data_IF_353801082938
#
_entry.id   IF_353801082938
#
_cell.length_a   1.000
_cell.length_b   1.000
_cell.length_c   1.000
_cell.angle_alpha   90.00
_cell.angle_beta   90.00
_cell.angle_gamma   90.00
#
_symmetry.space_group_name_H-M   'P 1'
#
loop_
_entity.id
_entity.type
_entity.pdbx_description
1 polymer ?
#
# COMPACT_ATOMS: atom_id res chain seq x y z
N UNK A 1 16.42 11.49 22.43
CA UNK A 1 16.68 10.69 21.80
C UNK A 1 17.29 11.15 20.60
N UNK A 2 18.41 11.02 20.10
CA UNK A 2 19.12 11.15 18.78
C UNK A 2 18.43 10.79 17.66
N UNK A 3 17.91 11.82 16.93
CA UNK A 3 17.32 11.29 15.81
C UNK A 3 18.17 10.64 14.61
N UNK A 4 18.17 9.41 14.59
CA UNK A 4 18.76 8.61 13.80
C UNK A 4 18.16 8.87 12.40
N UNK A 5 18.60 9.61 11.42
CA UNK A 5 17.96 9.42 9.89
C UNK A 5 18.28 8.54 9.26
N UNK A 6 17.71 7.76 8.34
CA UNK A 6 17.05 6.67 8.31
C UNK A 6 16.72 6.82 6.62
N UNK A 7 17.44 6.17 5.80
CA UNK A 7 16.62 6.40 4.21
C UNK A 7 16.22 5.44 3.68
N UNK A 8 14.85 5.38 3.28
CA UNK A 8 13.98 4.53 2.77
C UNK A 8 14.51 3.17 1.85
N UNK A 9 15.78 3.89 1.04
CA UNK A 9 15.89 3.56 -0.24
C UNK A 9 15.46 2.53 -1.04
N UNK A 10 14.25 2.91 -1.46
CA UNK A 10 13.02 2.42 -2.74
C UNK A 10 13.74 2.48 -3.65
N UNK A 11 15.00 3.11 -4.26
CA UNK A 11 15.22 2.94 -5.13
C UNK A 11 16.73 2.10 -5.12
N UNK A 12 17.00 1.91 -4.07
CA UNK A 12 18.05 0.73 -4.03
C UNK A 12 17.70 -0.71 -5.08
N UNK A 13 18.98 -1.10 -5.87
CA UNK A 13 19.00 -2.02 -6.99
C UNK A 13 19.14 -3.10 -6.26
N UNK A 14 18.31 -4.59 -6.91
CA UNK A 14 18.46 -5.90 -6.21
C UNK A 14 20.16 -6.20 -7.13
N UNK A 15 20.76 -7.23 -5.78
CA UNK A 15 21.36 -7.61 -6.25
C UNK A 15 21.54 -8.41 -7.71
N UNK A 16 22.37 -8.81 -8.81
CA UNK A 16 21.79 -9.65 -10.26
C UNK A 16 21.78 -11.12 -9.79
N UNK A 17 20.59 -11.79 -10.19
CA UNK A 17 19.89 -13.24 -9.69
C UNK A 17 21.46 -14.22 -9.37
N UNK A 18 22.59 -13.83 -10.33
CA UNK A 18 23.78 -15.17 -10.30
C UNK A 18 24.58 -14.41 -9.14
N UNK A 19 23.99 -13.62 -8.37
CA UNK A 19 25.27 -13.12 -7.03
C UNK A 19 25.10 -14.01 -5.56
N UNK A 20 26.22 -13.94 -5.60
CA UNK A 20 25.60 -14.96 -3.85
C UNK A 20 25.13 -14.61 -2.79
N UNK A 21 24.98 -13.08 -3.14
CA UNK A 21 23.94 -12.35 -2.17
C UNK A 21 22.28 -12.54 -2.45
N UNK A 22 22.12 -12.64 -3.62
CA UNK A 22 20.69 -13.18 -3.98
C UNK A 22 20.68 -14.96 -3.98
N UNK A 23 21.43 -15.26 -4.01
CA UNK A 23 21.28 -16.79 -3.62
C UNK A 23 21.32 -17.39 -2.11
N UNK A 24 21.96 -16.22 -1.30
CA UNK A 24 21.81 -16.35 0.08
C UNK A 24 20.66 -16.12 0.58
N UNK A 25 19.92 -15.08 0.13
CA UNK A 25 18.46 -14.22 0.20
C UNK A 25 17.75 -15.30 0.18
N UNK A 26 17.47 -16.22 -0.99
CA UNK A 26 16.56 -16.98 -1.37
C UNK A 26 16.54 -18.21 -0.58
N UNK A 27 17.79 -18.75 -0.19
CA UNK A 27 18.18 -19.69 0.47
C UNK A 27 17.62 -19.11 1.83
N UNK A 28 17.05 -18.26 2.78
CA UNK A 28 16.91 -18.12 3.96
C UNK A 28 15.17 -17.52 3.81
N UNK A 29 15.10 -17.30 2.80
CA UNK A 29 13.70 -16.49 3.12
C UNK A 29 12.57 -17.86 2.15
N UNK A 30 12.92 -19.08 1.82
CA UNK A 30 12.64 -20.10 0.85
C UNK A 30 11.92 -18.97 -0.77
N UNK A 31 12.51 -18.38 -1.12
CA UNK A 31 11.94 -17.84 -2.35
C UNK A 31 11.95 -18.76 -3.30
N UNK A 32 10.70 -18.78 -4.00
CA UNK A 32 10.96 -19.76 -5.40
C UNK A 32 11.32 -19.09 -6.32
N UNK A 33 12.28 -19.46 -6.99
CA UNK A 33 12.31 -19.04 -8.61
C UNK A 33 11.54 -19.72 -9.28
N UNK A 34 10.98 -18.66 -9.64
CA UNK A 34 9.22 -18.43 -10.44
C UNK A 34 10.49 -19.00 -12.00
N UNK A 35 9.86 -19.85 -12.78
CA UNK A 35 9.43 -19.94 -14.30
C UNK A 35 9.93 -18.27 -14.83
N UNK A 36 11.04 -17.84 -15.87
CA UNK A 36 10.86 -16.92 -16.26
C UNK A 36 9.56 -15.92 -16.37
N UNK A 37 9.52 -14.53 -15.61
CA UNK A 37 8.23 -13.67 -16.00
C UNK A 37 7.35 -13.56 -16.94
N UNK A 38 8.17 -14.14 -18.27
CA UNK A 38 7.64 -14.27 -19.38
C UNK A 38 5.88 -14.83 -19.60
N UNK A 39 6.23 -15.87 -18.87
CA UNK A 39 5.10 -16.55 -18.88
C UNK A 39 3.90 -15.78 -17.68
N UNK A 40 4.01 -15.08 -17.21
CA UNK A 40 2.84 -14.62 -16.39
C UNK A 40 2.06 -13.70 -16.88
N UNK A 41 0.94 -14.28 -16.87
CA UNK A 41 -0.30 -13.23 -17.71
C UNK A 41 -1.07 -12.35 -16.62
N UNK A 42 -0.38 -11.08 -16.83
CA UNK A 42 -1.09 -9.98 -15.82
C UNK A 42 -2.71 -9.91 -15.75
N UNK A 43 -2.82 -9.92 -17.17
CA UNK A 43 -4.13 -9.62 -17.27
C UNK A 43 -5.02 -10.37 -16.51
N UNK A 44 -4.95 -11.81 -15.90
CA UNK A 44 -5.52 -13.18 -15.53
C UNK A 44 -5.71 -13.19 -14.04
N UNK A 45 -4.60 -12.20 -13.20
CA UNK A 45 -4.49 -12.45 -11.71
C UNK A 45 -5.50 -11.78 -11.34
N UNK A 46 -6.45 -10.29 -11.23
CA UNK A 46 -7.76 -10.11 -10.84
C UNK A 46 -8.67 -10.06 -11.88
N UNK A 47 -9.89 -10.60 -11.87
CA UNK A 47 -10.85 -9.96 -12.74
C UNK A 47 -11.36 -9.03 -13.25
N UNK A 48 -11.69 -8.40 -14.65
CA UNK A 48 -12.53 -7.17 -14.51
C UNK A 48 -13.77 -7.32 -13.95
N UNK A 49 -14.50 -7.80 -13.50
CA UNK A 49 -15.40 -8.02 -12.34
C UNK A 49 -14.83 -7.15 -11.07
N UNK A 50 -13.45 -7.88 -10.35
CA UNK A 50 -13.32 -7.66 -9.30
C UNK A 50 -12.92 -6.16 -9.63
N UNK A 51 -12.51 -5.46 -10.26
CA UNK A 51 -12.01 -4.44 -10.79
C UNK A 51 -13.00 -3.34 -10.30
N UNK A 52 -13.91 -3.98 -11.41
CA UNK A 52 -15.81 -3.30 -11.71
C UNK A 52 -16.20 -2.72 -12.70
N UNK A 53 -14.66 -3.29 -13.75
CA UNK A 53 -14.91 -3.09 -15.36
C UNK A 53 -15.75 -3.47 -16.31
N UNK A 54 -16.47 -4.87 -15.55
CA UNK A 54 -17.74 -5.75 -16.33
C UNK A 54 -18.58 -4.46 -16.37
N UNK A 55 -19.00 -3.31 -15.77
CA UNK A 55 -19.90 -2.46 -15.55
C UNK A 55 -19.64 -1.11 -16.40
N UNK A 56 -18.32 -1.08 -16.97
CA UNK A 56 -17.73 0.06 -17.42
C UNK A 56 -17.67 -0.07 -18.90
N UNK A 57 -18.63 1.13 -19.26
CA UNK A 57 -19.11 0.90 -20.68
C UNK A 57 -18.06 1.84 -21.36
N UNK A 58 -17.11 2.64 -21.37
CA UNK A 58 -15.69 2.77 -21.27
C UNK A 58 -14.56 1.78 -21.88
N UNK A 59 -15.00 1.33 -20.58
CA UNK A 59 -13.56 0.00 -20.81
C UNK A 59 -14.73 -1.64 -22.09
N UNK A 60 -15.47 -1.43 -21.98
CA UNK A 60 -16.62 -2.44 -22.67
C UNK A 60 -16.35 -2.01 -24.59
N UNK A 61 -16.11 -0.71 -24.88
CA UNK A 61 -15.94 -0.10 -26.05
C UNK A 61 -14.39 -0.21 -26.50
N UNK A 62 -13.41 -0.46 -26.05
CA UNK A 62 -12.15 -1.30 -25.56
C UNK A 62 -11.99 -2.40 -26.90
N UNK A 63 -11.02 -2.66 -27.45
CA UNK A 63 -11.02 -3.79 -27.68
C UNK A 63 -9.89 -4.83 -27.03
N UNK A 64 -10.58 -5.93 -27.42
CA UNK A 64 -10.21 -6.92 -26.48
C UNK A 64 -8.57 -7.19 -26.18
N UNK A 65 -7.79 -6.78 -27.23
CA UNK A 65 -6.60 -6.41 -26.61
C UNK A 65 -6.43 -5.36 -25.68
N UNK A 66 -6.44 -4.26 -25.92
CA UNK A 66 -6.42 -2.89 -25.12
C UNK A 66 -7.53 -3.43 -23.70
N UNK A 67 -8.46 -4.04 -23.57
CA UNK A 67 -9.02 -4.61 -22.15
C UNK A 67 -8.01 -5.45 -21.95
N UNK A 68 -7.13 -6.04 -22.33
CA UNK A 68 -6.13 -6.95 -21.48
C UNK A 68 -5.18 -6.36 -21.03
N UNK A 69 -4.72 -5.18 -21.86
CA UNK A 69 -4.04 -4.22 -21.76
C UNK A 69 -3.93 -2.91 -20.44
N UNK A 70 -5.36 -2.97 -19.89
CA UNK A 70 -6.39 -2.28 -19.00
C UNK A 70 -5.62 -3.26 -17.84
N UNK A 71 -5.82 -4.36 -17.55
CA UNK A 71 -6.13 -5.52 -16.93
C UNK A 71 -4.43 -6.05 -16.34
N UNK A 72 -4.41 -6.12 -17.22
CA UNK A 72 -2.38 -6.13 -16.78
C UNK A 72 -2.04 -5.16 -16.27
N UNK A 73 -2.28 -4.04 -16.46
CA UNK A 73 -1.18 -2.87 -16.06
C UNK A 73 -1.74 -2.44 -14.80
N UNK A 74 -3.00 -2.83 -14.45
CA UNK A 74 -3.84 -2.54 -13.14
C UNK A 74 -3.28 -3.24 -12.30
N UNK A 75 -3.43 -4.52 -12.63
CA UNK A 75 -2.82 -5.72 -11.71
C UNK A 75 -1.45 -5.36 -11.26
N UNK A 76 -0.63 -4.83 -12.80
CA UNK A 76 0.90 -5.28 -12.22
C UNK A 76 1.09 -3.84 -11.33
N UNK A 77 0.14 -3.17 -11.38
CA UNK A 77 0.33 -1.76 -10.51
C UNK A 77 0.04 -2.11 -8.86
N UNK A 78 -0.94 -3.32 -9.13
CA UNK A 78 -1.10 -3.34 -7.30
C UNK A 78 0.38 -4.71 -7.08
N UNK A 79 1.36 -5.36 -7.48
CA UNK A 79 2.19 -6.28 -7.14
C UNK A 79 3.23 -5.23 -6.96
N UNK A 80 3.06 -4.57 -8.13
CA UNK A 80 4.23 -2.97 -7.40
C UNK A 80 4.40 -2.16 -6.52
N UNK A 81 2.84 -1.74 -6.27
CA UNK A 81 2.85 -1.21 -4.89
C UNK A 81 2.81 -1.99 -3.41
N UNK A 82 2.96 -2.89 -3.56
CA UNK A 82 3.19 -4.42 -3.21
C UNK A 82 4.31 -4.50 -2.37
N UNK A 83 5.16 -4.74 -3.63
CA UNK A 83 6.88 -4.95 -3.92
C UNK A 83 7.42 -3.52 -2.82
N UNK A 84 6.63 -2.69 -3.12
CA UNK A 84 7.49 -1.32 -2.54
C UNK A 84 7.28 -0.88 -0.96
N UNK A 85 6.13 -1.91 -0.63
CA UNK A 85 5.17 -1.42 0.68
C UNK A 85 6.59 -2.79 1.32
N UNK A 86 6.47 -3.69 1.14
CA UNK A 86 7.49 -4.94 1.87
C UNK A 86 8.84 -4.29 1.58
N UNK A 87 9.67 -3.83 0.72
CA UNK A 87 11.04 -3.16 0.78
C UNK A 87 10.61 -1.68 1.77
N UNK A 88 9.80 -0.91 1.91
CA UNK A 88 9.68 0.26 2.70
C UNK A 88 9.58 -0.68 4.35
N UNK A 89 8.86 -1.74 4.55
CA UNK A 89 8.81 -2.41 5.93
C UNK A 89 10.76 -2.77 6.20
N UNK A 90 11.62 -2.75 5.37
CA UNK A 90 12.57 -3.56 6.03
C UNK A 90 13.34 -1.82 6.26
N UNK A 91 13.20 -0.96 6.07
CA UNK A 91 13.73 0.80 6.57
C UNK A 91 12.93 0.80 7.88
N UNK A 92 11.99 0.89 8.00
CA UNK A 92 10.49 0.96 9.02
C UNK A 92 11.75 -0.19 10.15
N UNK A 93 11.56 -1.40 10.15
CA UNK A 93 11.61 -2.19 11.24
C UNK A 93 13.40 -1.90 11.08
N UNK A 94 14.10 -1.61 10.53
CA UNK A 94 15.66 -1.13 11.29
C UNK A 94 15.69 -0.05 12.06
N UNK A 95 14.97 0.97 11.50
CA UNK A 95 14.86 2.11 12.12
C UNK A 95 14.35 2.06 13.92
N UNK A 96 13.43 0.83 14.00
CA UNK A 96 12.61 0.79 15.23
C UNK A 96 13.85 0.00 15.86
N UNK A 97 14.25 -1.05 15.08
CA UNK A 97 15.35 -1.89 15.94
C UNK A 97 16.23 -0.67 16.72
N UNK A 98 17.22 0.08 15.77
CA UNK A 98 17.92 1.08 16.26
C UNK A 98 17.56 2.30 16.98
N UNK A 99 16.33 2.46 17.55
CA UNK A 99 16.07 3.32 18.77
C UNK A 99 14.57 2.66 19.57
N UNK A 100 14.64 1.31 19.69
CA UNK A 100 14.21 0.41 20.92
C UNK A 100 14.97 0.83 21.80
N UNK A 101 13.66 1.26 23.05
CA UNK A 101 13.82 1.81 24.23
C UNK A 101 14.21 0.20 25.22
N UNK A 102 14.16 -0.99 25.13
CA UNK A 102 15.00 -2.53 25.33
C UNK A 102 15.15 -2.80 24.45
N UNK A 103 15.80 -4.56 25.23
CA UNK A 103 16.13 -5.28 24.46
C UNK A 103 15.05 -6.24 23.21
N UNK A 104 13.66 -6.36 24.70
CA UNK A 104 12.26 -7.53 24.00
C UNK A 104 12.33 -6.61 22.65
N UNK A 105 11.95 -4.85 22.92
CA UNK A 105 11.43 -4.20 21.40
C UNK A 105 12.56 -4.50 20.53
N UNK A 106 13.89 -4.28 20.45
CA UNK A 106 14.80 -4.42 19.44
C UNK A 106 14.74 -5.97 18.36
N UNK A 107 14.42 -6.70 19.67
CA UNK A 107 14.33 -8.52 19.08
C UNK A 107 12.70 -8.43 18.00
N UNK A 108 11.47 -7.81 18.52
CA UNK A 108 10.26 -7.85 17.98
C UNK A 108 10.44 -7.20 16.60
N UNK A 109 10.80 -5.53 16.42
CA UNK A 109 11.24 -5.40 15.33
C UNK A 109 12.60 -5.76 14.21
N UNK A 110 13.24 -6.69 14.91
CA UNK A 110 14.35 -7.30 14.22
C UNK A 110 13.38 -8.74 13.65
N UNK A 111 12.44 -9.33 14.46
CA UNK A 111 11.63 -10.61 13.98
C UNK A 111 10.43 -9.82 13.03
N UNK A 112 10.01 -8.65 12.75
CA UNK A 112 9.18 -7.98 11.49
C UNK A 112 10.34 -7.87 10.62
N UNK A 113 11.12 -7.60 10.91
CA UNK A 113 12.11 -7.36 9.83
C UNK A 113 12.57 -8.50 8.59
N UNK A 114 12.83 -9.32 9.43
CA UNK A 114 12.74 -10.60 8.79
C UNK A 114 11.63 -11.14 7.97
N UNK A 115 10.33 -11.26 8.40
CA UNK A 115 9.12 -11.41 7.71
C UNK A 115 9.28 -10.38 6.71
N UNK A 116 9.02 -9.00 6.66
CA UNK A 116 9.22 -7.86 5.10
C UNK A 116 10.90 -8.33 4.41
N UNK A 117 11.50 -8.89 4.68
CA UNK A 117 12.80 -9.53 3.96
C UNK A 117 11.99 -10.95 3.15
N UNK A 118 11.39 -11.72 4.06
CA UNK A 118 10.57 -12.76 3.63
C UNK A 118 9.63 -12.64 2.07
N UNK A 119 8.64 -11.50 2.89
CA UNK A 119 7.68 -10.94 1.82
C UNK A 119 8.46 -10.22 0.64
N UNK A 120 9.35 -9.26 0.83
CA UNK A 120 9.74 -8.96 -0.47
C UNK A 120 10.39 -9.84 -1.36
N UNK A 121 11.09 -11.01 -0.64
CA UNK A 121 11.42 -12.25 -1.97
C UNK A 121 10.27 -13.12 -2.37
N UNK A 122 9.57 -13.00 -1.70
CA UNK A 122 8.25 -13.85 -2.33
C UNK A 122 8.01 -13.14 -3.50
N UNK A 123 7.48 -11.74 -3.03
CA UNK A 123 6.95 -10.51 -4.38
C UNK A 123 7.87 -10.54 -5.32
N UNK A 124 8.91 -10.31 -5.36
CA UNK A 124 9.96 -9.68 -6.20
C UNK A 124 9.80 -10.80 -7.39
N UNK A 125 9.87 -11.64 -7.12
CA UNK A 125 9.19 -12.51 -8.91
C UNK A 125 8.53 -12.38 -9.57
N UNK A 126 6.93 -11.50 -9.42
CA UNK A 126 6.10 -11.24 -9.55
C UNK A 126 5.85 -9.85 -10.36
N UNK A 127 7.33 -9.65 -10.19
CA UNK A 127 6.75 -7.65 -10.69
C UNK A 127 8.11 -7.66 -11.22
N UNK A 128 7.88 -6.39 -12.53
CA UNK A 128 8.84 -7.06 -13.74
C UNK A 128 10.10 -5.87 -13.18
N UNK A 129 11.08 -6.26 -14.02
CA UNK A 129 12.30 -5.51 -14.07
C UNK A 129 12.55 -3.97 -13.87
N UNK A 130 11.42 -3.29 -14.79
CA UNK A 130 11.23 -1.82 -15.11
C UNK A 130 10.63 -1.31 -14.16
N UNK A 131 9.54 -2.17 -13.79
CA UNK A 131 8.45 -1.95 -12.21
C UNK A 131 9.20 -1.34 -11.13
N UNK A 132 10.36 -2.30 -10.80
CA UNK A 132 11.01 -2.23 -9.64
C UNK A 132 12.23 -0.74 -9.61
N UNK A 133 12.12 -0.45 -10.49
CA UNK A 133 13.69 0.48 -10.93
C UNK A 133 13.12 1.83 -9.91
N UNK A 134 11.61 2.31 -10.31
CA UNK A 134 11.48 3.64 -9.78
C UNK A 134 9.95 3.18 -8.85
N UNK A 135 9.96 3.87 -7.61
CA UNK A 135 8.80 3.98 -7.20
C UNK A 135 8.17 4.70 -7.13
N UNK A 136 6.66 4.56 -7.63
CA UNK A 136 5.69 5.50 -7.98
C UNK A 136 4.46 5.57 -7.05
N UNK A 137 3.99 6.74 -6.90
CA UNK A 137 2.77 7.06 -5.98
C UNK A 137 2.67 7.75 -5.22
N UNK A 138 1.75 8.24 -4.86
CA UNK A 138 1.24 9.59 -3.65
C UNK A 138 1.78 8.68 -2.56
N UNK A 139 0.72 7.47 -2.33
CA UNK A 139 1.18 6.58 -1.41
C UNK A 139 2.58 6.24 -1.07
N UNK A 140 3.46 5.78 -1.69
CA UNK A 140 4.83 5.59 -1.68
C UNK A 140 5.72 6.76 -1.34
N UNK A 141 5.37 7.94 -1.51
CA UNK A 141 6.07 8.83 -1.04
C UNK A 141 5.69 9.49 0.33
N UNK A 142 4.55 9.34 0.85
CA UNK A 142 3.75 9.45 1.75
C UNK A 142 4.92 8.33 3.01
N UNK A 143 4.52 6.77 2.91
CA UNK A 143 5.25 6.22 3.67
C UNK A 143 6.73 6.46 3.57
N UNK A 144 7.44 6.70 2.32
CA UNK A 144 9.20 6.94 2.56
C UNK A 144 8.98 8.43 3.74
N UNK A 145 8.30 9.21 3.36
CA UNK A 145 8.19 10.23 4.43
C UNK A 145 8.29 9.99 5.48
N UNK A 146 7.04 9.43 6.20
CA UNK A 146 6.69 9.03 7.25
C UNK A 146 7.99 8.26 7.77
N UNK A 147 8.34 7.49 7.75
CA UNK A 147 9.72 6.24 7.68
C UNK A 147 11.15 7.24 8.05
N UNK A 148 11.00 7.80 6.83
CA UNK A 148 12.27 8.88 6.99
C UNK A 148 12.38 10.22 8.36
N UNK A 149 11.41 11.06 8.29
CA UNK A 149 11.16 12.16 8.96
C UNK A 149 10.30 12.13 10.44
N UNK A 150 9.40 10.76 11.05
CA UNK A 150 8.30 10.75 11.99
C UNK A 150 9.41 10.30 13.09
N UNK A 151 9.08 10.76 14.40
CA UNK A 151 9.60 9.82 15.38
C UNK A 151 9.28 8.28 15.78
N UNK A 152 10.19 7.36 16.01
CA UNK A 152 9.65 6.23 16.50
C UNK A 152 8.09 5.65 17.44
N UNK A 153 7.94 6.46 17.98
CA UNK A 153 6.50 6.88 18.87
C UNK A 153 5.90 6.97 18.18
N UNK A 154 5.70 7.84 17.10
CA UNK A 154 4.53 7.88 16.26
C UNK A 154 4.43 7.05 14.46
N UNK A 155 5.62 6.27 14.37
CA UNK A 155 5.58 5.19 13.72
C UNK A 155 5.11 3.64 14.38
N UNK A 156 5.20 3.40 15.45
CA UNK A 156 4.15 2.78 16.07
C UNK A 156 2.81 2.67 16.04
N UNK A 157 2.17 4.13 15.69
CA UNK A 157 0.42 4.13 15.79
C UNK A 157 0.46 4.20 13.92
N UNK A 158 1.27 5.00 13.60
CA UNK A 158 0.95 5.13 12.06
C UNK A 158 1.14 4.53 11.04
N UNK A 159 2.13 3.47 11.28
CA UNK A 159 2.61 2.24 10.30
C UNK A 159 1.61 1.29 10.96
N UNK A 160 2.02 0.94 11.75
CA UNK A 160 1.95 -0.63 12.51
C UNK A 160 0.72 -0.63 13.14
N UNK A 161 -0.13 0.27 13.53
CA UNK A 161 -1.55 0.44 13.76
C UNK A 161 -2.59 0.45 12.81
N UNK A 162 -2.22 1.90 11.98
CA UNK A 162 -2.89 2.16 10.92
C UNK A 162 -2.73 1.73 9.65
N UNK A 163 -1.46 1.46 8.86
CA UNK A 163 -0.82 1.32 7.56
C UNK A 163 -1.07 -0.28 7.92
N UNK A 164 -0.58 -0.86 8.75
CA UNK A 164 -0.75 -2.40 9.13
C UNK A 164 -2.04 -2.69 8.97
N UNK A 165 -2.77 -2.48 9.97
CA UNK A 165 -4.04 -2.46 10.00
C UNK A 165 -5.10 -2.34 8.80
N UNK A 166 -4.86 -1.25 7.98
CA UNK A 166 -5.03 -0.93 6.64
C UNK A 166 -4.64 -2.33 5.64
N UNK A 167 -3.19 -2.75 5.39
CA UNK A 167 -3.09 -3.86 4.74
C UNK A 167 -3.58 -5.13 5.35
N UNK A 168 -3.98 -5.83 6.41
CA UNK A 168 -4.96 -6.25 6.59
C UNK A 168 -6.16 -6.92 5.37
N UNK A 169 -7.02 -5.55 5.74
CA UNK A 169 -7.55 -5.46 4.89
C UNK A 169 -7.38 -5.85 3.11
N UNK A 170 -6.32 -5.06 2.88
CA UNK A 170 -5.85 -5.26 1.23
C UNK A 170 -5.74 -6.47 0.74
N UNK A 171 -4.50 -7.01 1.91
CA UNK A 171 -4.07 -8.36 1.38
C UNK A 171 -5.20 -9.60 1.34
N UNK A 172 -5.88 -9.39 2.23
CA UNK A 172 -6.93 -10.12 2.72
C UNK A 172 -8.18 -10.45 1.27
N UNK A 173 -8.37 -9.68 0.82
CA UNK A 173 -8.86 -8.87 -0.52
C UNK A 173 -7.90 -9.53 -2.03
N UNK A 174 -6.67 -9.51 -1.82
CA UNK A 174 -5.73 -9.87 -2.46
C UNK A 174 -5.81 -11.40 -2.91
N UNK A 175 -5.36 -11.79 -1.53
CA UNK A 175 -5.65 -13.50 -1.61
C UNK A 175 -6.98 -14.30 -2.07
N UNK A 176 -7.77 -13.61 -1.52
CA UNK A 176 -9.50 -13.85 -1.86
C UNK A 176 -9.10 -14.30 -2.80
N UNK A 177 -9.27 -13.22 -3.82
CA UNK A 177 -9.70 -13.06 -5.46
C UNK A 177 -8.56 -13.03 -6.15
N UNK A 178 -7.27 -13.38 -6.05
CA UNK A 178 -6.43 -13.65 -6.85
C UNK A 178 -6.73 -15.32 -7.73
N UNK A 179 -6.55 -15.11 -9.07
CA UNK A 179 -6.65 -16.11 -9.25
C UNK A 179 -5.46 -17.32 -9.66
N UNK A 180 -4.43 -16.98 -9.47
CA UNK A 180 -2.93 -17.64 -9.89
C UNK A 180 -3.03 -18.16 -8.11
N UNK A 181 -3.04 -19.22 -8.26
CA UNK A 181 -3.13 -20.46 -6.26
C UNK A 181 -2.04 -20.02 -5.70
N UNK A 182 -0.42 -20.14 -6.53
CA UNK A 182 0.53 -19.57 -5.74
C UNK A 182 0.53 -18.07 -4.98
N UNK A 183 0.27 -17.26 -5.84
CA UNK A 183 0.21 -15.89 -5.52
C UNK A 183 -0.79 -15.30 -4.33
N UNK A 184 -1.93 -16.19 -4.82
CA UNK A 184 -2.83 -15.83 -3.50
C UNK A 184 -2.24 -16.85 -1.94
N UNK A 185 -1.60 -17.94 -2.33
CA UNK A 185 -1.19 -18.42 -1.13
C UNK A 185 -0.25 -17.50 -0.43
N UNK A 186 0.73 -16.96 -1.36
CA UNK A 186 1.90 -15.82 -1.09
C UNK A 186 0.66 -14.94 -0.28
N UNK A 187 0.00 -14.45 -0.28
CA UNK A 187 -1.02 -12.85 0.32
C UNK A 187 -1.37 -13.31 1.27
N UNK A 188 -2.35 -15.06 1.41
CA UNK A 188 -2.61 -15.46 2.53
C UNK A 188 -1.32 -15.80 3.42
N UNK A 189 -0.62 -15.65 3.21
CA UNK A 189 0.58 -15.85 4.51
C UNK A 189 1.23 -14.76 4.99
N UNK A 190 1.27 -13.26 3.92
CA UNK A 190 1.95 -12.58 4.81
C UNK A 190 0.79 -12.06 5.10
N UNK A 191 -0.17 -11.96 5.10
CA UNK A 191 -1.81 -11.42 5.93
C UNK A 191 -1.42 -12.29 7.60
N UNK A 192 -0.72 -13.11 7.49
CA UNK A 192 -0.89 -14.21 8.97
C UNK A 192 0.05 -13.18 9.46
N UNK A 193 1.41 -12.60 8.65
CA UNK A 193 2.13 -12.35 9.32
C UNK A 193 2.32 -10.64 9.76
N UNK A 194 1.28 -10.22 8.91
CA UNK A 194 0.73 -8.29 9.11
C UNK A 194 -0.08 -8.43 10.11
N UNK A 195 -1.01 -9.38 10.66
CA UNK A 195 -1.66 -9.52 11.91
C UNK A 195 -0.75 -9.71 13.19
N UNK A 196 -0.07 -9.89 12.94
CA UNK A 196 0.73 -9.97 14.50
C UNK A 196 1.70 -8.60 14.17
N UNK A 197 1.85 -7.96 13.31
CA UNK A 197 2.71 -7.13 12.90
C UNK A 197 1.79 -6.00 13.56
N UNK A 198 0.59 -5.46 13.38
CA UNK A 198 -0.37 -4.66 13.29
C UNK A 198 -0.98 -5.06 15.48
N UNK A 199 -0.94 -6.22 15.33
CA UNK A 199 -1.34 -6.17 17.25
C UNK A 199 -0.13 -5.85 18.20
N UNK A 200 1.07 -6.22 17.32
CA UNK A 200 2.33 -5.77 18.41
C UNK A 200 2.14 -4.36 18.90
N UNK A 201 1.47 -4.11 17.29
CA UNK A 201 1.73 -1.92 17.67
C UNK A 201 0.80 -1.69 18.52
N UNK A 202 -0.53 -2.25 19.06
CA UNK A 202 -1.64 -2.14 19.67
C UNK A 202 -1.08 -2.35 20.98
N UNK A 203 0.14 -3.13 21.52
CA UNK A 203 1.05 -3.69 22.27
C UNK A 203 2.05 -2.14 22.76
N UNK A 204 2.98 -1.76 21.81
CA UNK A 204 3.55 -0.88 21.90
C UNK A 204 3.01 0.62 22.30
N UNK A 205 2.18 0.96 21.59
CA UNK A 205 1.55 2.29 22.08
C UNK A 205 1.01 2.53 22.94
N UNK A 206 2.30 3.64 23.52
CA UNK A 206 1.66 4.01 24.53
C UNK A 206 1.37 5.81 24.22
N UNK A 207 -0.05 6.39 24.01
CA UNK A 207 0.28 7.40 23.90
C UNK A 207 -0.25 8.40 25.42
N UNK A 208 0.19 8.24 26.46
CA UNK A 208 0.14 8.88 27.66
C UNK A 208 1.95 9.73 27.21
N UNK A 209 2.84 9.29 26.46
CA UNK A 209 4.22 9.47 25.85
C UNK A 209 3.78 10.81 24.59
N UNK A 210 2.66 11.26 24.53
CA UNK A 210 2.61 11.91 23.36
C UNK A 210 2.01 13.08 23.76
N UNK A 211 3.17 14.11 23.31
CA UNK A 211 3.09 15.92 23.33
C UNK A 211 2.28 15.96 22.26
N UNK A 212 1.92 17.82 22.79
CA UNK A 212 0.75 18.52 21.86
C UNK A 212 1.17 18.74 20.53
N UNK A 213 2.72 18.45 20.36
CA UNK A 213 3.44 18.58 19.04
C UNK A 213 3.13 17.20 18.42
N UNK A 214 3.12 16.11 18.83
CA UNK A 214 3.31 14.79 18.65
C UNK A 214 1.49 14.70 17.89
N UNK A 215 0.53 15.11 18.65
CA UNK A 215 -0.81 15.07 18.01
C UNK A 215 -0.97 15.58 17.05
N UNK A 216 -0.48 17.06 16.90
CA UNK A 216 -0.54 17.58 15.51
C UNK A 216 0.42 16.89 13.97
N UNK A 217 1.13 16.17 14.28
CA UNK A 217 1.75 15.73 13.54
C UNK A 217 1.09 14.34 13.09
N UNK A 218 0.40 13.78 14.07
CA UNK A 218 -0.87 12.48 13.71
C UNK A 218 -1.78 13.45 12.93
N UNK A 219 -2.27 14.42 13.31
CA UNK A 219 -3.21 14.83 12.54
C UNK A 219 -3.51 15.64 11.15
N UNK A 220 -1.84 15.95 11.14
CA UNK A 220 -1.28 16.34 9.64
C UNK A 220 -0.85 15.51 9.01
N UNK A 221 -0.49 14.21 9.03
CA UNK A 221 -0.12 12.94 8.75
C UNK A 221 -1.80 11.64 8.24
N UNK A 222 -2.42 11.77 9.22
CA UNK A 222 -3.73 11.35 8.96
C UNK A 222 -4.49 11.93 7.88
N UNK A 223 -4.70 13.69 8.36
CA UNK A 223 -5.65 14.73 6.95
C UNK A 223 -4.72 14.41 5.64
N UNK A 224 -3.92 14.11 5.24
CA UNK A 224 -2.87 13.44 4.04
C UNK A 224 -3.51 12.21 3.47
N UNK A 225 -3.12 11.17 4.43
CA UNK A 225 -3.56 9.95 4.07
C UNK A 225 -4.71 9.84 3.79
N UNK A 226 -6.22 10.21 4.82
CA UNK A 226 -7.33 10.34 4.34
C UNK A 226 -7.24 11.19 3.17
N UNK A 227 -6.88 12.32 2.94
CA UNK A 227 -7.26 12.68 1.12
C UNK A 227 -6.95 11.93 -0.06
N UNK A 228 -5.79 11.20 -0.08
CA UNK A 228 -5.47 10.23 -0.89
C UNK A 228 -6.31 9.16 -0.85
N UNK A 229 -7.00 8.49 0.06
CA UNK A 229 -7.94 7.50 -0.37
C UNK A 229 -9.25 8.37 -0.71
N UNK A 230 -9.63 9.41 -0.25
CA UNK A 230 -11.15 10.29 -0.60
C UNK A 230 -11.34 10.50 -2.04
N UNK A 231 -9.39 10.54 -2.84
CA UNK A 231 -9.72 10.51 -4.12
C UNK A 231 -10.13 10.08 -5.12
N UNK A 232 -10.48 8.70 -4.59
CA UNK A 232 -10.60 6.99 -4.76
C UNK A 232 -9.39 6.52 -5.56
N UNK A 233 -9.71 5.60 -6.85
CA UNK A 233 -8.81 4.69 -7.68
C UNK A 233 -7.92 5.58 -8.71
N UNK A 234 -7.23 6.60 -8.66
CA UNK A 234 -6.87 7.48 -9.62
C UNK A 234 -5.51 6.42 -10.34
N UNK A 235 -4.78 5.90 -9.65
CA UNK A 235 -4.04 4.76 -10.61
C UNK A 235 -4.94 4.40 -11.75
N UNK A 236 -5.83 3.68 -11.29
CA UNK A 236 -6.68 2.79 -12.42
C UNK A 236 -7.47 3.48 -13.09
N UNK A 237 -7.96 4.69 -12.91
CA UNK A 237 -8.44 5.73 -13.93
C UNK A 237 -7.29 5.86 -14.54
N UNK A 238 -5.64 6.61 -14.61
CA UNK A 238 -5.17 6.65 -14.85
C UNK A 238 -4.85 6.18 -16.28
N UNK A 239 -4.59 4.62 -15.64
CA UNK A 239 -4.53 3.46 -16.75
C UNK A 239 -5.76 3.78 -17.77
N UNK A 240 -6.68 3.06 -17.64
CA UNK A 240 -7.81 3.16 -18.18
C UNK A 240 -7.80 4.66 -19.33
N UNK A 241 -7.52 5.90 -18.87
CA UNK A 241 -7.16 7.16 -19.99
C UNK A 241 -6.27 6.56 -20.95
N UNK A 242 -5.10 6.53 -20.52
CA UNK A 242 -4.17 6.74 -21.22
C UNK A 242 -4.49 5.19 -22.31
N UNK A 243 -4.98 3.96 -22.05
CA UNK A 243 -4.82 3.40 -22.68
C UNK A 243 -6.15 3.37 -23.80
N UNK A 244 -7.39 3.97 -23.60
CA UNK A 244 -8.06 4.72 -24.35
C UNK A 244 -7.77 5.62 -25.18
N UNK A 245 -6.40 6.29 -25.17
CA UNK A 245 -5.93 7.61 -25.53
C UNK A 245 -6.54 8.65 -25.18
N UNK A 246 -6.82 8.92 -24.07
CA UNK A 246 -7.70 10.04 -23.53
C UNK A 246 -9.06 10.11 -23.27
N UNK A 247 -9.83 10.61 -22.11
CA UNK A 247 -11.36 10.39 -21.92
C UNK A 247 -11.43 11.73 -21.85
N UNK A 248 -12.82 11.71 -21.99
CA UNK A 248 -13.44 12.94 -21.86
C UNK A 248 -13.98 12.91 -20.29
N UNK A 249 -14.20 14.07 -19.66
CA UNK A 249 -14.91 14.24 -18.16
C UNK A 249 -15.85 13.73 -17.79
N UNK A 250 -16.69 13.17 -18.75
CA UNK A 250 -18.14 12.23 -18.51
C UNK A 250 -17.19 10.97 -18.36
N UNK A 251 -16.61 10.56 -19.55
CA UNK A 251 -16.13 9.23 -19.32
C UNK A 251 -14.83 8.79 -18.32
N UNK A 252 -14.02 10.01 -17.75
CA UNK A 252 -13.43 9.78 -16.80
C UNK A 252 -14.59 9.51 -15.27
N UNK A 253 -16.26 10.22 -15.20
CA UNK A 253 -16.73 10.21 -14.48
C UNK A 253 -17.27 8.92 -14.47
N UNK A 254 -17.91 7.84 -15.18
CA UNK A 254 -18.10 6.51 -16.20
C UNK A 254 -17.21 5.72 -15.31
N UNK A 255 -15.75 6.00 -15.62
CA UNK A 255 -15.43 4.60 -15.21
C UNK A 255 -14.90 5.11 -13.60
N UNK A 256 -15.18 5.88 -13.01
CA UNK A 256 -15.30 5.92 -11.57
C UNK A 256 -16.28 5.47 -10.75
N UNK A 257 -17.88 5.80 -11.67
CA UNK A 257 -18.76 4.94 -11.23
C UNK A 257 -18.13 3.33 -11.93
N UNK A 258 -18.41 2.70 -12.41
CA UNK A 258 -17.40 1.47 -12.62
C UNK A 258 -16.69 0.99 -11.66
N UNK A 259 -15.31 1.31 -11.12
CA UNK A 259 -14.65 1.60 -10.12
C UNK A 259 -15.26 1.47 -8.98
N UNK A 260 -16.24 1.89 -8.76
CA UNK A 260 -17.20 1.81 -7.04
C UNK A 260 -16.22 3.14 -6.30
N UNK A 261 -16.41 3.89 -7.13
CA UNK A 261 -15.67 5.25 -6.33
C UNK A 261 -16.16 5.47 -4.71
N UNK A 262 -17.75 5.92 -4.90
CA UNK A 262 -18.54 6.14 -3.78
C UNK A 262 -18.25 5.18 -2.51
N UNK A 263 -19.01 3.86 -2.86
CA UNK A 263 -18.77 3.03 -1.91
C UNK A 263 -17.44 2.12 -1.28
N UNK A 264 -16.75 2.07 -2.33
CA UNK A 264 -15.56 1.45 -1.72
C UNK A 264 -14.60 2.65 -1.25
N UNK A 265 -14.49 3.71 -1.48
CA UNK A 265 -13.80 5.03 -0.74
C UNK A 265 -14.26 5.08 0.61
N UNK A 266 -15.69 5.07 0.32
CA UNK A 266 -16.30 5.24 2.12
C UNK A 266 -16.30 4.27 2.40
N UNK A 267 -16.27 2.81 2.37
CA UNK A 267 -15.52 1.82 3.37
C UNK A 267 -14.42 1.44 3.88
N UNK A 268 -13.15 2.07 2.84
CA UNK A 268 -11.80 2.55 3.17
C UNK A 268 -11.79 3.19 4.18
N UNK A 269 -12.22 4.67 4.24
CA UNK A 269 -12.83 5.76 5.34
C UNK A 269 -12.99 5.31 6.53
N UNK A 270 -14.24 4.56 6.28
CA UNK A 270 -14.48 3.76 7.64
C UNK A 270 -13.94 2.61 8.17
N UNK A 271 -12.79 2.05 7.46
CA UNK A 271 -11.87 1.17 8.40
C UNK A 271 -10.82 2.53 9.03
N UNK A 272 -10.27 3.16 8.34
CA UNK A 272 -9.24 4.04 8.70
C UNK A 272 -10.21 4.77 10.20
N UNK A 273 -10.94 5.32 10.17
CA UNK A 273 -11.41 5.73 11.08
C UNK A 273 -11.63 4.50 12.27
N UNK A 274 -11.72 3.25 12.30
CA UNK A 274 -11.95 2.25 12.99
C UNK A 274 -10.97 1.96 13.64
N UNK A 275 -9.65 1.59 12.91
CA UNK A 275 -7.66 1.69 13.32
C UNK A 275 -7.73 2.48 14.30
N UNK A 276 -8.34 4.13 14.27
CA UNK A 276 -7.93 5.25 15.04
C UNK A 276 -8.96 5.15 16.49
N UNK A 277 -9.45 3.92 16.38
CA UNK A 277 -10.69 3.86 17.73
C UNK A 277 -9.76 3.88 18.99
N UNK A 278 -8.83 4.71 19.52
CA UNK A 278 -7.77 4.72 20.65
C UNK A 278 -8.19 5.94 21.32
N UNK A 279 -8.78 5.95 22.27
CA UNK A 279 -9.21 7.04 23.44
C UNK A 279 -8.37 8.13 23.73
N UNK A 280 -7.35 7.92 23.46
CA UNK A 280 -6.27 9.15 24.07
C UNK A 280 -5.84 10.11 22.34
N UNK A 281 -5.98 9.33 21.41
CA UNK A 281 -6.37 9.63 19.52
C UNK A 281 -7.87 10.39 19.72
N UNK A 282 -8.99 10.41 20.61
CA UNK A 282 -10.58 10.87 20.05
C UNK A 282 -10.15 12.30 19.58
N UNK A 283 -9.73 13.16 19.97
CA UNK A 283 -9.73 14.56 19.77
C UNK A 283 -9.17 14.72 18.19
N UNK A 284 -7.90 14.01 17.62
CA UNK A 284 -7.53 14.14 16.42
C UNK A 284 -8.92 13.53 15.68
N UNK A 285 -9.32 12.65 15.83
CA UNK A 285 -10.90 11.76 15.36
C UNK A 285 -11.67 12.60 14.96
N UNK A 286 -11.54 13.97 16.21
CA UNK A 286 -13.27 14.81 16.03
C UNK A 286 -12.95 15.73 14.92
N UNK A 287 -11.56 16.12 14.75
CA UNK A 287 -11.03 17.14 13.75
C UNK A 287 -11.01 16.61 13.05
N UNK A 288 -11.09 15.32 12.36
CA UNK A 288 -10.82 14.73 10.91
C UNK A 288 -12.10 14.39 10.78
N UNK A 289 -13.41 14.33 12.18
CA UNK A 289 -14.75 14.19 11.33
C UNK A 289 -15.60 15.62 11.27
N UNK A 290 -14.76 16.85 12.22
CA UNK A 290 -15.19 18.18 11.53
C UNK A 290 -14.76 18.57 10.20
N UNK A 291 -13.55 18.13 9.39
CA UNK A 291 -13.00 18.12 8.51
C UNK A 291 -13.78 17.58 7.59
N UNK A 292 -14.64 16.41 7.41
CA UNK A 292 -14.96 15.26 6.46
C UNK A 292 -14.05 14.84 5.75
N UNK A 293 -12.87 14.27 6.89
CA UNK A 293 -11.79 13.29 5.93
C UNK A 293 -12.41 12.51 5.97
N UNK A 294 -13.39 11.46 6.52
CA UNK A 294 -13.77 10.42 6.20
C UNK A 294 -14.72 10.18 5.33
N UNK A 295 -15.35 11.58 4.82
CA UNK A 295 -16.04 11.38 3.42
C UNK A 295 -15.31 10.96 2.42
N UNK A 296 -16.04 10.31 1.32
CA UNK A 296 -15.12 10.45 -0.41
C UNK A 296 -15.57 11.62 -0.63
N UNK A 297 -14.84 12.14 -1.77
CA UNK A 297 -14.90 13.31 -2.51
C UNK A 297 -16.03 12.75 -3.70
N UNK A 298 -17.05 14.16 -4.62
CA UNK A 298 -17.73 13.86 -5.47
C UNK A 298 -16.85 13.11 -6.25
N UNK A 299 -17.42 12.80 -7.33
CA UNK A 299 -17.46 12.55 -8.68
C UNK A 299 -16.57 13.25 -9.54
N UNK A 300 -17.14 14.07 -9.41
CA UNK A 300 -16.61 16.18 -10.02
C UNK A 300 -15.61 15.93 -9.50
N UNK A 301 -15.25 16.01 -8.09
CA UNK A 301 -13.90 16.36 -7.60
C UNK A 301 -12.75 15.22 -7.48
N UNK A 302 -13.04 13.78 -7.64
CA UNK A 302 -12.18 12.98 -8.28
C UNK A 302 -11.79 13.29 -9.58
N UNK A 303 -12.91 13.54 -10.34
CA UNK A 303 -12.20 13.73 -11.85
C UNK A 303 -10.78 15.19 -12.01
N UNK A 304 -11.79 16.08 -11.39
CA UNK A 304 -10.98 17.87 -11.17
C UNK A 304 -9.38 17.72 -10.84
N UNK A 305 -9.29 16.73 -9.61
CA UNK A 305 -8.33 16.29 -9.07
C UNK A 305 -7.15 15.21 -10.18
N UNK A 306 -7.90 14.80 -10.59
CA UNK A 306 -7.30 13.68 -11.73
C UNK A 306 -6.71 14.40 -12.65
N UNK A 307 -7.45 15.28 -13.30
CA UNK A 307 -7.23 16.29 -14.80
C UNK A 307 -5.97 17.34 -14.13
N UNK A 308 -6.02 17.58 -13.12
CA UNK A 308 -5.15 19.01 -12.62
C UNK A 308 -3.85 17.93 -11.79
N UNK A 309 -3.58 17.26 -12.29
CA UNK A 309 -2.75 15.80 -11.89
C UNK A 309 -1.64 15.55 -13.46
N UNK A 310 -2.52 15.49 -14.39
CA UNK A 310 -1.76 15.39 -15.82
C UNK A 310 -0.99 16.45 -16.51
#
# INVERSE_FOLDING_TARGET
MSNIHVRNNLDAPHAGKDSPLYKMIAGKTGAVSLPSLNMLDYSSLWSADWWGFDSCPVYANLSVEKQNDVLARCNQSLLTEAYFIEKSGLAYSAKMVLTARNTDEAQLFALIGADEAKHLAWIEPYVSADAKQLPRGHFLSFLSNLIEEYPPKLLVYLVQIILEGWGLDHYNRLAKSCAHPELAKLFAAILKDEALHHRSGNVLFDASQLSQRDYSLIEDALQHYSLMVRVGPQGALAIVDEVAGGLSNSDLQSVLVALRHEDETQRKLLLLRQLMNQPLVSRVVEILDEEHCFLPVSLREAVDCFVSSR
#
